data_IF_732257119289
#
_entry.id   IF_732257119289
#
_cell.length_a   1.000
_cell.length_b   1.000
_cell.length_c   1.000
_cell.angle_alpha   90.00
_cell.angle_beta   90.00
_cell.angle_gamma   90.00
#
_symmetry.space_group_name_H-M   'P 1'
#
loop_
_entity.id
_entity.type
_entity.pdbx_description
1 polymer ?
#
# COMPACT_ATOMS: atom_id res chain seq x y z
N UNK A 1 -14.53 -22.21 -9.50
CA UNK A 1 -13.14 -22.21 -8.61
C UNK A 1 -12.58 -20.93 -8.87
N UNK A 2 -13.43 -19.91 -8.02
CA UNK A 2 -12.48 -18.23 -7.81
C UNK A 2 -10.96 -18.48 -7.34
N UNK A 3 -10.68 -19.40 -6.66
CA UNK A 3 -9.97 -19.46 -5.67
C UNK A 3 -8.32 -19.18 -5.62
N UNK A 4 -7.64 -19.22 -6.68
CA UNK A 4 -6.11 -18.79 -6.87
C UNK A 4 -6.22 -17.19 -7.21
N UNK A 5 -7.50 -16.56 -7.84
CA UNK A 5 -6.96 -14.83 -7.65
C UNK A 5 -7.32 -14.43 -6.36
N UNK A 6 -8.60 -14.94 -5.80
CA UNK A 6 -8.82 -14.43 -4.22
C UNK A 6 -7.79 -15.13 -3.64
N UNK A 7 -6.48 -16.31 -3.74
CA UNK A 7 -5.57 -16.12 -3.23
C UNK A 7 -4.45 -15.53 -3.64
N UNK A 8 -4.51 -15.21 -4.78
CA UNK A 8 -3.15 -13.97 -5.45
C UNK A 8 -3.18 -13.08 -4.69
N UNK A 9 -4.24 -11.93 -4.76
CA UNK A 9 -4.89 -10.45 -4.45
C UNK A 9 -5.19 -10.59 -2.90
N UNK A 10 -4.79 -11.85 -2.01
CA UNK A 10 -4.91 -11.77 -0.59
C UNK A 10 -3.31 -12.28 -0.25
N UNK A 11 -2.69 -12.08 -0.80
CA UNK A 11 -0.97 -12.23 -0.59
C UNK A 11 -0.22 -11.18 0.14
N UNK A 12 -0.88 -10.20 0.27
CA UNK A 12 -0.80 -9.35 1.67
C UNK A 12 -0.07 -7.79 0.79
N UNK A 13 -0.89 -7.23 -0.11
CA UNK A 13 -0.71 -6.06 -0.87
C UNK A 13 -1.97 -5.60 -1.20
N UNK A 14 -3.44 -6.31 -1.61
CA UNK A 14 -4.40 -6.19 -1.52
C UNK A 14 -4.58 -5.51 -3.10
N UNK A 15 -5.82 -5.28 -3.30
CA UNK A 15 -6.50 -4.58 -4.74
C UNK A 15 -5.98 -2.98 -5.22
N UNK A 16 -5.83 -2.28 -3.75
CA UNK A 16 -5.05 -0.87 -3.81
C UNK A 16 -4.01 -0.70 -4.74
N UNK A 17 -3.14 -1.72 -4.83
CA UNK A 17 -2.32 -1.91 -5.30
C UNK A 17 -1.66 -2.14 -6.67
N UNK A 18 -2.54 -2.46 -7.21
CA UNK A 18 -3.08 -2.94 -8.55
C UNK A 18 -3.17 -1.55 -9.59
N UNK A 19 -2.94 -1.49 -10.68
CA UNK A 19 -3.55 -0.44 -12.05
C UNK A 19 -4.75 -1.58 -12.95
N UNK A 20 -5.44 -0.83 -13.41
CA UNK A 20 -7.05 -1.08 -13.97
C UNK A 20 -5.94 -2.20 -15.24
N UNK A 21 -5.12 -1.84 -16.12
CA UNK A 21 -4.16 -2.77 -16.80
C UNK A 21 -3.98 -4.04 -16.44
N UNK A 22 -3.08 -3.84 -14.88
CA UNK A 22 -3.06 -5.38 -14.48
C UNK A 22 -4.10 -5.75 -14.10
N UNK A 23 -5.50 -5.25 -13.52
CA UNK A 23 -6.10 -6.36 -13.48
C UNK A 23 -7.32 -6.65 -14.42
N UNK A 24 -7.35 -6.02 -15.91
CA UNK A 24 -7.40 -6.68 -16.73
C UNK A 24 -6.38 -7.76 -17.49
N UNK A 25 -4.74 -7.47 -17.46
CA UNK A 25 -4.04 -8.56 -17.54
C UNK A 25 -4.58 -10.42 -16.86
N UNK A 26 -4.98 -10.04 -15.32
CA UNK A 26 -4.95 -10.94 -14.37
C UNK A 26 -6.34 -11.88 -14.64
N UNK A 27 -7.62 -10.67 -15.57
CA UNK A 27 -9.05 -10.97 -16.07
C UNK A 27 -8.89 -11.70 -17.24
N UNK A 28 -7.65 -11.37 -18.34
CA UNK A 28 -8.43 -12.25 -19.07
C UNK A 28 -7.09 -13.36 -19.08
N UNK A 29 -6.25 -13.92 -18.53
CA UNK A 29 -5.38 -14.80 -18.15
C UNK A 29 -6.78 -15.82 -17.85
N UNK A 30 -8.13 -15.46 -16.63
CA UNK A 30 -8.70 -16.19 -16.38
C UNK A 30 -9.67 -16.65 -17.21
N UNK A 31 -10.28 -15.85 -17.75
CA UNK A 31 -11.13 -16.39 -19.15
C UNK A 31 -10.43 -17.09 -20.18
N UNK A 32 -8.88 -17.03 -20.51
CA UNK A 32 -8.22 -17.93 -20.86
C UNK A 32 -7.94 -19.89 -20.23
N UNK A 33 -7.98 -19.52 -19.41
CA UNK A 33 -7.63 -20.90 -18.57
C UNK A 33 -9.16 -21.14 -18.26
N UNK A 34 -10.21 -20.55 -18.65
CA UNK A 34 -11.71 -20.97 -18.73
C UNK A 34 -12.39 -20.70 -17.42
N UNK A 35 -11.37 -19.86 -16.67
CA UNK A 35 -11.69 -19.95 -14.89
C UNK A 35 -13.02 -18.61 -14.67
N UNK A 36 -13.07 -17.81 -15.71
CA UNK A 36 -13.98 -16.88 -16.00
C UNK A 36 -14.97 -17.16 -17.34
N UNK A 37 -15.77 -17.14 -17.71
CA UNK A 37 -17.24 -16.86 -18.92
C UNK A 37 -16.52 -14.95 -18.97
N UNK A 38 -16.04 -15.14 -20.58
CA UNK A 38 -15.83 -13.96 -21.54
C UNK A 38 -17.26 -13.17 -21.28
N UNK A 39 -18.23 -13.06 -21.55
CA UNK A 39 -19.25 -12.29 -20.64
C UNK A 39 -19.11 -11.70 -19.29
N UNK A 40 -18.71 -12.29 -18.43
CA UNK A 40 -18.74 -11.73 -17.13
C UNK A 40 -17.13 -10.94 -16.81
N UNK A 41 -16.34 -11.22 -17.58
CA UNK A 41 -15.41 -10.89 -17.68
C UNK A 41 -14.68 -9.01 -17.06
N UNK A 42 -15.74 -8.47 -18.20
CA UNK A 42 -15.79 -6.73 -17.88
C UNK A 42 -16.27 -6.68 -16.64
N UNK A 43 -17.02 -6.97 -16.03
CA UNK A 43 -18.00 -6.52 -14.41
C UNK A 43 -17.11 -7.24 -13.64
N UNK A 44 -16.26 -8.03 -13.53
CA UNK A 44 -15.04 -8.61 -12.74
C UNK A 44 -14.02 -7.49 -12.86
N UNK A 45 -13.59 -7.04 -13.95
CA UNK A 45 -12.61 -6.33 -13.89
C UNK A 45 -12.74 -4.78 -12.74
N UNK A 46 -14.17 -4.35 -13.66
CA UNK A 46 -14.75 -3.23 -13.31
C UNK A 46 -14.71 -3.49 -11.37
N UNK A 47 -15.33 -4.59 -11.13
CA UNK A 47 -15.95 -4.84 -9.70
C UNK A 47 -14.41 -4.61 -8.42
N UNK A 48 -13.26 -5.64 -9.55
CA UNK A 48 -11.93 -4.95 -8.71
C UNK A 48 -11.08 -3.79 -9.14
N UNK A 49 -11.42 -3.33 -9.91
CA UNK A 49 -10.72 -1.73 -10.12
C UNK A 49 -11.77 -0.86 -8.89
N UNK A 50 -13.02 -1.07 -8.74
CA UNK A 50 -13.63 -0.31 -7.55
C UNK A 50 -12.79 -0.96 -6.31
N UNK A 51 -13.19 -2.17 -5.87
CA UNK A 51 -12.80 -2.49 -4.64
C UNK A 51 -11.15 -2.00 -4.14
N UNK A 52 -10.67 -2.07 -5.50
CA UNK A 52 -9.31 -0.85 -4.84
C UNK A 52 -9.35 0.16 -4.97
N UNK A 53 -10.04 1.37 -5.81
CA UNK A 53 -10.29 2.49 -5.34
C UNK A 53 -10.88 2.49 -3.75
N UNK A 54 -11.53 1.53 -3.64
CA UNK A 54 -12.33 2.09 -1.96
C UNK A 54 -11.53 1.46 -0.85
N UNK A 55 -10.47 0.52 -1.26
CA UNK A 55 -9.71 0.45 -0.22
C UNK A 55 -8.24 1.27 -0.04
N UNK A 56 -8.07 2.00 -1.40
CA UNK A 56 -7.16 2.72 -1.35
C UNK A 56 -7.45 4.18 -0.38
N UNK A 57 -9.02 4.34 -0.39
CA UNK A 57 -9.31 5.51 -0.02
C UNK A 57 -9.09 5.15 1.78
N UNK A 58 -9.77 3.95 2.05
CA UNK A 58 -9.61 3.91 3.44
C UNK A 58 -8.23 3.21 4.00
N UNK A 59 -7.14 3.32 3.23
CA UNK A 59 -6.01 3.22 3.52
C UNK A 59 -5.40 4.71 3.45
N UNK A 60 -6.03 5.29 2.95
CA UNK A 60 -5.26 7.00 2.76
C UNK A 60 -5.92 7.83 4.11
N UNK A 61 -7.35 7.31 4.73
CA UNK A 61 -8.02 7.67 5.13
C UNK A 61 -7.12 7.27 6.73
N UNK A 62 -6.92 5.91 6.64
CA UNK A 62 -6.16 5.21 7.88
C UNK A 62 -4.56 5.56 8.03
N UNK A 63 -4.09 5.85 7.04
CA UNK A 63 -2.24 6.58 7.10
C UNK A 63 -3.01 8.53 7.57
N UNK A 64 -3.88 9.42 7.34
CA UNK A 64 -4.10 10.15 7.83
C UNK A 64 -4.41 10.49 9.36
N UNK A 65 -5.41 9.46 9.49
CA UNK A 65 -5.76 9.28 10.94
C UNK A 65 -4.75 9.17 12.18
N UNK A 66 -3.96 8.20 11.50
CA UNK A 66 -2.60 7.78 12.17
C UNK A 66 -1.63 8.78 12.21
N UNK A 67 -1.09 9.71 11.23
CA UNK A 67 -0.59 10.59 11.35
C UNK A 67 -1.03 12.02 12.03
N UNK A 68 -2.03 12.09 12.34
CA UNK A 68 -2.80 13.27 13.24
C UNK A 68 -2.94 12.86 14.65
N UNK A 69 -3.26 11.78 15.00
CA UNK A 69 -2.75 11.17 16.19
C UNK A 69 -1.40 10.86 16.90
N UNK A 70 -0.63 10.64 15.87
CA UNK A 70 0.68 10.52 16.23
C UNK A 70 1.28 11.93 16.56
N UNK A 71 0.94 13.45 15.77
CA UNK A 71 1.16 14.89 15.81
C UNK A 71 0.45 15.08 16.98
N UNK A 72 -1.12 14.85 16.76
CA UNK A 72 -1.72 15.05 18.28
C UNK A 72 -1.24 14.44 19.99
N UNK A 73 -0.69 13.42 19.90
CA UNK A 73 -0.01 12.54 20.98
C UNK A 73 1.40 13.34 21.59
N UNK A 74 2.10 13.99 20.62
CA UNK A 74 3.24 14.60 20.63
C UNK A 74 3.21 15.80 21.47
N UNK A 75 2.60 16.46 21.16
CA UNK A 75 1.87 18.16 21.48
C UNK A 75 2.97 19.12 20.27
N UNK A 76 2.89 18.27 19.27
CA UNK A 76 3.43 18.60 17.57
C UNK A 76 2.50 19.48 17.59
N UNK A 77 2.16 20.51 17.97
CA UNK A 77 1.55 21.47 17.29
C UNK A 77 0.18 21.76 16.32
N UNK A 78 -0.87 21.71 16.76
CA UNK A 78 -1.54 22.26 15.77
C UNK A 78 -0.89 23.58 14.50
N UNK A 79 -1.43 23.35 13.63
CA UNK A 79 -1.09 24.48 12.44
C UNK A 79 -0.60 25.77 12.63
N UNK A 80 -0.53 26.27 13.51
CA UNK A 80 0.01 27.18 14.01
C UNK A 80 1.70 27.34 14.11
N UNK A 81 2.04 26.29 14.91
CA UNK A 81 3.69 26.06 14.41
C UNK A 81 4.38 25.67 13.43
N UNK A 82 4.30 26.71 12.83
CA UNK A 82 4.78 26.31 11.01
C UNK A 82 6.33 25.91 11.72
N UNK A 83 6.65 24.70 12.54
CA UNK A 83 8.08 24.84 12.34
C UNK A 83 8.70 23.37 10.95
N UNK A 84 9.89 24.34 10.78
CA UNK A 84 10.46 24.33 9.52
C UNK A 84 9.75 22.44 8.84
N UNK A 85 9.94 22.44 7.96
CA UNK A 85 9.80 20.95 6.89
C UNK A 85 10.54 20.01 6.95
N UNK A 86 12.21 20.40 7.49
CA UNK A 86 13.36 19.84 8.26
C UNK A 86 13.13 18.85 9.19
N UNK A 87 12.42 19.42 10.35
CA UNK A 87 12.41 18.51 11.30
C UNK A 87 11.06 17.59 11.41
N UNK A 88 10.19 17.75 10.14
CA UNK A 88 8.96 16.61 10.02
C UNK A 88 9.57 15.75 9.13
N UNK A 89 10.33 15.59 8.27
CA UNK A 89 11.23 15.38 7.58
C UNK A 89 12.35 14.51 8.40
N UNK A 90 12.74 14.90 9.20
CA UNK A 90 13.74 14.36 10.30
C UNK A 90 12.91 13.01 10.82
N UNK A 91 12.11 13.80 11.50
CA UNK A 91 11.09 12.52 12.31
C UNK A 91 10.23 11.43 11.40
N UNK A 92 10.01 12.03 10.59
CA UNK A 92 9.37 11.11 9.23
C UNK A 92 10.80 10.34 9.16
N UNK A 93 12.05 10.27 8.93
CA UNK A 93 12.97 9.55 8.61
C UNK A 93 13.62 8.41 9.62
N UNK A 94 13.37 9.15 10.87
CA UNK A 94 13.86 8.26 12.33
C UNK A 94 13.03 7.24 12.20
N UNK A 95 11.45 7.47 12.05
CA UNK A 95 10.50 6.66 12.83
C UNK A 95 10.56 5.35 11.79
N UNK A 96 10.58 5.98 10.49
CA UNK A 96 11.10 4.89 8.98
C UNK A 96 12.14 4.07 9.48
N UNK A 97 13.77 4.45 9.71
CA UNK A 97 14.38 3.58 10.12
C UNK A 97 13.97 2.33 11.44
N UNK A 98 13.75 3.10 12.25
CA UNK A 98 13.43 2.12 13.20
C UNK A 98 12.42 0.78 12.83
N UNK A 99 11.51 1.63 12.32
CA UNK A 99 10.31 0.24 11.92
C UNK A 99 11.28 -1.14 10.82
N UNK A 100 12.14 0.25 10.01
CA UNK A 100 12.99 -0.88 9.24
C UNK A 100 13.53 -1.94 9.96
N UNK A 101 14.37 -1.58 11.41
CA UNK A 101 15.00 -2.16 12.12
C UNK A 101 14.60 -3.39 12.49
N UNK A 102 13.50 -2.89 13.04
CA UNK A 102 12.64 -3.90 13.98
C UNK A 102 11.78 -5.06 13.08
N UNK A 103 11.46 -4.75 12.01
CA UNK A 103 11.10 -5.72 10.51
C UNK A 103 12.28 -6.28 10.26
N UNK A 104 13.72 -6.51 10.88
CA UNK A 104 14.99 -7.18 9.84
C UNK A 104 15.26 -6.50 9.24
N UNK A 105 14.97 -5.76 8.50
CA UNK A 105 15.33 -5.23 7.11
C UNK A 105 16.06 -4.36 6.74
N UNK A 106 17.10 -4.62 6.15
CA UNK A 106 18.77 -4.28 6.19
C UNK A 106 18.45 -2.70 5.26
N UNK A 107 18.96 -1.65 6.22
CA UNK A 107 19.20 -0.34 5.19
C UNK A 107 20.20 -0.63 4.25
N UNK A 108 20.05 0.69 3.36
CA UNK A 108 21.30 1.26 2.49
C UNK A 108 23.04 1.51 3.47
N UNK A 109 22.93 1.36 3.73
CA UNK A 109 24.09 1.74 5.05
C UNK A 109 24.49 0.39 6.05
N UNK A 110 23.57 -1.13 6.22
CA UNK A 110 23.94 -1.97 6.16
C UNK A 110 24.81 -2.37 5.02
N UNK A 111 24.05 -2.62 3.91
CA UNK A 111 24.73 -3.18 2.77
C UNK A 111 25.87 -2.42 1.94
N UNK A 112 26.01 -1.07 2.63
CA UNK A 112 27.31 -0.57 2.30
C UNK A 112 28.48 -1.14 3.15
N UNK A 113 28.17 -1.22 4.38
CA UNK A 113 29.42 -1.78 5.39
C UNK A 113 29.75 -2.96 4.95
N UNK A 114 29.05 -4.00 4.26
CA UNK A 114 29.52 -5.41 3.56
C UNK A 114 30.13 -5.29 2.43
N UNK A 115 30.70 -3.92 1.75
CA UNK A 115 31.39 -3.95 0.43
C UNK A 115 32.78 -3.93 1.24
N UNK A 116 33.37 -4.20 2.33
CA UNK A 116 34.59 -3.59 2.45
C UNK A 116 35.18 -4.81 3.11
#
# INVERSE_FOLDING_TARGET
MAGIIEKSINLGLGLFSFSREKIEEVVDELVNKGEVARKDAKDLVNDLVKKGEDQREEFKKMVRDEIREALDQKDLARKEDLLQKDEIKKIVRDELTDVLKKKEIATKSDLDGLKK
#
